data_IF_604793306427
#
_entry.id   IF_604793306427
#
_cell.length_a   1.000
_cell.length_b   1.000
_cell.length_c   1.000
_cell.angle_alpha   90.00
_cell.angle_beta   90.00
_cell.angle_gamma   90.00
#
_symmetry.space_group_name_H-M   'P 1'
#
loop_
_entity.id
_entity.type
_entity.pdbx_description
1 polymer ?
#
# COMPACT_ATOMS: atom_id res chain seq x y z
N UNK A 1 -16.69 -78.12 32.70
CA UNK A 1 -17.10 -78.72 34.12
C UNK A 1 -15.26 -77.88 34.80
N UNK A 2 -15.50 -77.60 35.87
CA UNK A 2 -14.08 -76.60 36.54
C UNK A 2 -13.47 -76.12 36.02
N UNK A 3 -12.92 -74.59 36.48
CA UNK A 3 -13.10 -73.84 37.63
C UNK A 3 -11.76 -73.94 38.24
N UNK A 4 -11.05 -72.89 38.18
CA UNK A 4 -9.71 -72.25 39.10
C UNK A 4 -8.50 -72.53 38.78
N UNK A 5 -7.65 -71.89 38.85
CA UNK A 5 -7.31 -70.16 39.72
C UNK A 5 -5.75 -70.28 39.79
N UNK A 6 -5.12 -68.75 39.38
CA UNK A 6 -4.03 -68.49 40.12
C UNK A 6 -2.85 -68.46 39.11
N UNK A 7 -1.74 -67.18 39.15
CA UNK A 7 -1.36 -65.95 40.04
C UNK A 7 -1.53 -64.44 39.64
N UNK A 8 -1.75 -63.83 40.42
CA UNK A 8 -1.07 -62.68 40.06
C UNK A 8 0.16 -61.72 40.43
N UNK A 9 0.90 -61.38 39.90
CA UNK A 9 1.39 -60.07 40.51
C UNK A 9 2.57 -59.02 39.16
N UNK A 10 1.82 -57.99 39.15
CA UNK A 10 2.40 -56.48 39.39
C UNK A 10 3.89 -56.42 38.52
N UNK A 11 4.23 -55.61 37.61
CA UNK A 11 3.84 -53.78 38.46
C UNK A 11 4.21 -53.24 36.72
N UNK A 12 3.97 -51.87 36.61
CA UNK A 12 3.11 -50.86 37.45
C UNK A 12 3.32 -49.53 36.10
N UNK A 13 2.42 -48.83 36.93
CA UNK A 13 1.99 -47.28 36.04
C UNK A 13 2.50 -46.63 34.64
N UNK A 14 1.67 -45.63 34.48
CA UNK A 14 0.58 -44.71 34.90
C UNK A 14 0.04 -44.07 34.34
N UNK A 15 -0.80 -42.99 35.01
CA UNK A 15 -1.25 -41.49 34.17
C UNK A 15 -2.16 -41.38 33.55
N UNK A 16 -3.38 -41.30 34.08
CA UNK A 16 -4.89 -40.87 33.87
C UNK A 16 -4.24 -39.22 33.20
N UNK A 17 -5.12 -38.56 32.42
CA UNK A 17 -5.23 -37.14 32.21
C UNK A 17 -6.61 -36.85 32.09
N UNK A 18 -6.89 -35.89 32.55
CA UNK A 18 -8.53 -35.57 32.32
C UNK A 18 -8.81 -34.58 31.41
N UNK A 19 -9.40 -34.30 30.44
CA UNK A 19 -10.69 -33.74 30.51
C UNK A 19 -10.84 -32.28 29.31
N UNK A 20 -11.52 -32.06 28.24
CA UNK A 20 -11.34 -30.92 27.69
C UNK A 20 -13.19 -30.77 28.01
N UNK A 21 -13.45 -29.90 28.24
CA UNK A 21 -15.09 -29.23 28.43
C UNK A 21 -15.21 -28.67 27.12
N UNK A 22 -16.57 -29.19 26.40
CA UNK A 22 -17.22 -28.31 25.21
C UNK A 22 -17.65 -27.32 25.89
N UNK A 23 -17.56 -25.69 25.08
CA UNK A 23 -18.25 -24.55 24.98
C UNK A 23 -18.78 -24.73 23.59
N UNK A 24 -19.89 -24.45 23.62
CA UNK A 24 -20.88 -23.79 22.13
C UNK A 24 -21.73 -22.80 22.89
N UNK A 25 -21.13 -21.56 21.78
CA UNK A 25 -22.41 -21.24 21.70
C UNK A 25 -22.09 -18.98 21.45
N UNK A 26 -22.43 -18.35 20.12
CA UNK A 26 -22.14 -17.01 20.13
C UNK A 26 -22.24 -16.78 19.12
N UNK A 27 -22.52 -15.79 17.87
CA UNK A 27 -22.48 -15.24 16.68
C UNK A 27 -21.10 -14.06 16.59
N UNK A 28 -20.39 -14.18 15.15
CA UNK A 28 -19.92 -13.09 14.95
C UNK A 28 -19.04 -12.06 15.18
N UNK A 29 -17.94 -12.21 15.10
CA UNK A 29 -16.97 -10.99 14.78
C UNK A 29 -17.07 -10.23 13.64
N UNK A 30 -18.07 -9.71 13.39
CA UNK A 30 -17.91 -8.83 11.75
C UNK A 30 -16.65 -8.29 11.64
N UNK A 31 -15.60 -8.19 10.83
CA UNK A 31 -14.51 -7.04 10.02
C UNK A 31 -15.82 -5.70 10.21
N UNK A 32 -14.97 -4.55 11.36
CA UNK A 32 -15.81 -3.46 10.88
C UNK A 32 -14.74 -2.65 9.65
N UNK A 33 -15.78 -2.39 8.99
CA UNK A 33 -15.60 -1.76 8.20
C UNK A 33 -14.63 -0.19 8.54
N UNK A 34 -13.46 0.81 8.16
CA UNK A 34 -13.41 1.79 8.49
C UNK A 34 -14.62 2.49 8.38
N UNK A 35 -14.69 3.72 9.07
CA UNK A 35 -16.01 5.08 9.07
C UNK A 35 -15.57 5.71 7.88
N UNK A 36 -15.41 5.32 6.65
CA UNK A 36 -15.35 6.06 5.29
C UNK A 36 -16.63 5.58 4.19
N UNK A 37 -16.69 6.55 3.75
CA UNK A 37 -17.17 6.98 2.29
C UNK A 37 -15.70 7.42 1.35
N UNK A 38 -16.05 6.37 0.15
CA UNK A 38 -14.90 7.10 -0.85
C UNK A 38 -15.70 7.65 -1.94
N UNK A 39 -15.09 8.35 -2.75
CA UNK A 39 -16.32 9.17 -3.66
C UNK A 39 -15.44 9.28 -5.27
N UNK A 40 -15.92 8.34 -6.00
CA UNK A 40 -15.10 8.43 -7.17
C UNK A 40 -15.66 9.20 -8.51
N UNK A 41 -14.68 10.58 -9.11
CA UNK A 41 -15.44 11.32 -9.32
C UNK A 41 -14.48 11.14 -11.48
N UNK A 42 -15.36 10.77 -12.11
CA UNK A 42 -14.88 10.31 -13.45
C UNK A 42 -15.45 10.69 -14.34
N UNK A 43 -14.52 11.74 -15.39
CA UNK A 43 -15.41 12.67 -16.63
C UNK A 43 -15.16 11.46 -17.71
N UNK A 44 -16.19 10.94 -18.20
CA UNK A 44 -16.70 10.23 -19.04
C UNK A 44 -16.47 10.54 -20.46
N UNK A 45 -16.43 12.09 -20.58
CA UNK A 45 -16.23 12.41 -22.05
C UNK A 45 -15.69 14.11 -21.87
N UNK A 46 -15.41 14.81 -22.54
CA UNK A 46 -15.03 16.17 -22.88
C UNK A 46 -15.16 16.75 -24.36
N UNK A 47 -15.71 17.70 -24.59
CA UNK A 47 -15.79 18.25 -25.68
C UNK A 47 -15.31 19.95 -25.44
N UNK A 48 -14.48 20.20 -24.70
CA UNK A 48 -13.58 21.52 -24.72
C UNK A 48 -14.51 22.68 -24.11
N UNK A 49 -15.81 22.90 -24.84
CA UNK A 49 -16.39 23.61 -23.56
C UNK A 49 -17.55 23.35 -22.95
N UNK A 50 -17.45 22.02 -22.38
CA UNK A 50 -17.85 21.67 -21.47
C UNK A 50 -17.83 19.37 -21.22
N UNK A 51 -18.23 19.30 -20.38
CA UNK A 51 -17.65 17.62 -20.17
C UNK A 51 -18.97 16.46 -19.36
N UNK A 52 -19.29 15.70 -19.49
CA UNK A 52 -20.13 14.77 -18.64
C UNK A 52 -18.63 13.90 -17.77
N UNK A 53 -19.39 14.01 -16.84
CA UNK A 53 -18.89 13.07 -15.54
C UNK A 53 -20.01 12.19 -15.00
N UNK A 54 -19.33 10.91 -14.26
CA UNK A 54 -20.30 10.00 -13.44
C UNK A 54 -19.47 9.83 -12.36
N UNK A 55 -20.09 9.28 -11.00
CA UNK A 55 -20.43 9.55 -9.74
C UNK A 55 -20.43 8.67 -8.97
N UNK A 56 -19.38 7.82 -8.86
CA UNK A 56 -19.55 6.30 -7.64
C UNK A 56 -19.43 6.82 -6.12
N UNK A 57 -19.82 6.11 -5.52
CA UNK A 57 -19.81 5.69 -4.29
C UNK A 57 -19.01 4.48 -3.69
N UNK A 58 -17.78 3.91 -2.78
CA UNK A 58 -18.20 3.05 -2.38
C UNK A 58 -18.26 3.53 -0.44
N UNK A 59 -18.73 2.54 -0.22
CA UNK A 59 -19.55 2.20 1.15
C UNK A 59 -18.78 1.34 1.87
N UNK A 60 -18.03 1.76 2.89
CA UNK A 60 -17.10 0.95 4.14
C UNK A 60 -18.29 0.26 4.90
N UNK A 61 -19.18 1.34 5.42
CA UNK A 61 -20.68 0.57 6.08
C UNK A 61 -21.91 0.27 4.74
N UNK A 62 -22.48 0.07 5.50
CA UNK A 62 -24.31 -0.20 4.53
C UNK A 62 -24.34 1.39 4.60
N UNK A 63 -24.82 2.28 3.01
CA UNK A 63 -25.34 3.26 3.44
C UNK A 63 -27.21 3.76 3.13
N UNK A 64 -28.22 3.78 3.24
CA UNK A 64 -29.36 3.98 3.94
C UNK A 64 -29.84 5.33 2.97
N UNK A 65 -29.75 5.54 1.94
CA UNK A 65 -29.70 7.25 1.85
C UNK A 65 -28.31 7.80 1.90
N UNK A 66 -28.42 8.81 0.75
CA UNK A 66 -26.98 9.74 0.70
C UNK A 66 -27.09 10.87 0.72
N UNK A 67 -26.36 11.96 1.53
CA UNK A 67 -26.34 13.69 0.90
C UNK A 67 -25.00 13.60 0.63
N UNK A 68 -24.76 13.80 -0.37
CA UNK A 68 -23.74 14.40 -0.98
C UNK A 68 -22.90 15.31 -0.94
N UNK A 69 -22.24 16.56 -0.59
CA UNK A 69 -21.07 17.40 -0.67
C UNK A 69 -19.81 17.93 -0.85
N UNK A 70 -19.92 18.50 -2.05
CA UNK A 70 -18.65 19.30 -2.35
C UNK A 70 -18.23 20.38 -2.78
N UNK A 71 -17.04 20.76 -3.38
CA UNK A 71 -16.55 21.53 -3.54
C UNK A 71 -15.41 22.12 -4.64
N UNK A 72 -16.32 22.29 -6.27
CA UNK A 72 -15.42 22.40 -7.66
C UNK A 72 -14.26 23.31 -7.49
N UNK A 73 -13.26 23.00 -8.24
CA UNK A 73 -12.29 24.26 -8.57
C UNK A 73 -13.26 25.81 -8.94
N UNK A 74 -12.73 26.17 -8.86
CA UNK A 74 -13.18 27.70 -8.99
C UNK A 74 -13.80 27.96 -10.73
N UNK A 75 -14.98 28.25 -11.26
CA UNK A 75 -15.25 28.64 -12.54
C UNK A 75 -15.80 27.31 -13.27
N UNK A 76 -16.09 25.91 -12.31
CA UNK A 76 -16.86 25.38 -12.95
C UNK A 76 -18.31 24.99 -12.37
N UNK A 77 -19.21 24.68 -13.36
CA UNK A 77 -20.67 24.41 -13.21
C UNK A 77 -21.06 23.65 -13.26
N UNK A 78 -22.14 22.72 -13.07
CA UNK A 78 -23.00 21.97 -13.16
C UNK A 78 -24.43 22.59 -14.13
N UNK A 79 -24.47 22.39 -15.57
CA UNK A 79 -25.59 22.48 -16.52
C UNK A 79 -26.74 21.73 -16.57
N UNK A 80 -26.66 20.35 -16.05
CA UNK A 80 -27.72 19.48 -15.91
C UNK A 80 -27.18 18.13 -15.04
N UNK A 81 -27.97 17.86 -14.39
CA UNK A 81 -27.63 16.20 -13.65
C UNK A 81 -28.29 15.56 -13.43
N UNK A 82 -28.51 13.75 -13.30
CA UNK A 82 -29.36 12.98 -13.57
C UNK A 82 -29.22 11.71 -12.58
N UNK A 83 -30.31 11.29 -11.73
CA UNK A 83 -30.52 10.16 -10.68
C UNK A 83 -29.57 11.33 -9.49
N UNK A 84 -30.07 12.28 -8.91
CA UNK A 84 -29.51 13.07 -7.64
C UNK A 84 -30.36 14.22 -7.81
N UNK A 85 -31.05 14.32 -6.88
CA UNK A 85 -31.39 15.90 -6.44
C UNK A 85 -30.35 16.90 -6.11
N UNK A 86 -29.98 18.27 -6.76
CA UNK A 86 -29.09 18.91 -7.03
C UNK A 86 -29.32 20.32 -6.97
N UNK A 87 -28.11 20.94 -6.20
CA UNK A 87 -28.15 22.16 -6.60
C UNK A 87 -26.38 22.90 -6.10
N UNK A 88 -26.30 24.08 -7.00
CA UNK A 88 -24.67 24.22 -6.68
C UNK A 88 -24.64 25.90 -6.45
N UNK A 89 -24.09 26.18 -5.74
CA UNK A 89 -24.05 27.97 -5.03
C UNK A 89 -22.30 28.43 -5.05
N UNK A 90 -22.12 28.81 -6.69
CA UNK A 90 -20.89 29.30 -6.51
C UNK A 90 -19.95 28.22 -6.72
N UNK A 91 -18.94 28.19 -6.02
CA UNK A 91 -18.09 26.13 -6.11
C UNK A 91 -18.68 25.19 -5.30
N UNK A 92 -19.43 25.23 -4.32
CA UNK A 92 -20.08 24.29 -3.51
C UNK A 92 -21.22 23.86 -4.07
N UNK A 93 -20.84 22.32 -4.96
CA UNK A 93 -22.23 21.45 -5.25
C UNK A 93 -22.77 20.92 -3.50
N UNK A 94 -23.94 20.22 -3.79
CA UNK A 94 -24.63 19.39 -2.67
C UNK A 94 -25.58 18.57 -4.02
N UNK A 95 -25.58 17.46 -3.73
CA UNK A 95 -26.36 15.90 -4.31
C UNK A 95 -26.97 14.98 -3.64
N UNK A 96 -28.45 14.83 -3.60
CA UNK A 96 -29.21 13.58 -2.60
C UNK A 96 -29.66 12.45 -3.30
N UNK A 97 -29.72 11.49 -2.48
CA UNK A 97 -30.30 10.11 -3.61
C UNK A 97 -31.59 10.54 -3.39
N UNK A 98 -31.83 10.02 -5.13
CA UNK A 98 -33.28 10.32 -5.67
C UNK A 98 -34.63 8.45 -5.28
N UNK A 99 -33.74 8.45 -3.85
CA UNK A 99 -35.08 7.25 -3.28
C UNK A 99 -34.42 5.92 -3.97
N UNK A 100 -34.30 5.55 -5.27
CA UNK A 100 -33.80 4.02 -5.99
C UNK A 100 -32.53 3.53 -5.78
N UNK A 101 -31.43 4.73 -5.98
CA UNK A 101 -30.05 5.09 -5.79
C UNK A 101 -29.43 5.42 -4.26
N UNK A 102 -30.46 5.24 -3.51
CA UNK A 102 -29.90 5.65 -2.28
C UNK A 102 -29.14 4.73 -1.14
N UNK A 103 -29.49 2.89 -1.52
CA UNK A 103 -28.66 2.24 -1.18
C UNK A 103 -27.11 1.61 -1.84
N UNK A 104 -26.24 1.43 -0.78
CA UNK A 104 -24.71 1.30 -1.61
C UNK A 104 -24.58 0.02 -0.47
N UNK A 105 -24.19 -0.55 -0.66
CA UNK A 105 -24.04 -2.00 0.27
C UNK A 105 -22.63 -1.89 1.23
N UNK A 106 -22.60 -2.55 2.01
CA UNK A 106 -21.52 -1.98 2.94
C UNK A 106 -20.01 -3.10 2.03
N UNK A 107 -18.84 -2.64 1.70
CA UNK A 107 -17.38 -3.11 0.37
C UNK A 107 -18.31 -2.97 -0.66
N UNK A 108 -19.46 -2.20 -0.96
CA UNK A 108 -19.29 -2.05 -2.43
C UNK A 108 -19.29 -0.92 -2.49
N UNK A 109 -18.98 -0.66 -4.01
CA UNK A 109 -18.87 0.70 -4.92
C UNK A 109 -20.56 0.74 -5.82
N UNK A 110 -21.03 2.15 -5.77
CA UNK A 110 -22.04 2.35 -6.85
C UNK A 110 -22.26 3.61 -7.25
N UNK A 111 -22.30 3.47 -9.19
CA UNK A 111 -22.45 4.45 -9.57
C UNK A 111 -23.60 4.94 -9.47
N UNK A 112 -23.60 6.10 -8.64
CA UNK A 112 -24.98 6.76 -8.40
C UNK A 112 -25.63 8.51 -8.89
N UNK A 113 -24.46 8.86 -9.58
CA UNK A 113 -24.97 9.71 -10.42
C UNK A 113 -24.38 10.32 -11.84
N UNK A 114 -25.05 11.20 -12.48
CA UNK A 114 -23.88 11.60 -13.59
C UNK A 114 -24.25 12.81 -13.80
N UNK A 115 -23.31 14.18 -14.36
CA UNK A 115 -23.67 15.40 -14.98
C UNK A 115 -22.92 16.06 -15.97
N UNK A 116 -23.90 17.05 -16.36
CA UNK A 116 -22.99 17.38 -17.84
C UNK A 116 -22.39 19.21 -16.94
N UNK A 117 -20.97 19.17 -16.96
CA UNK A 117 -20.58 20.08 -16.28
C UNK A 117 -19.76 21.23 -17.25
N UNK A 118 -19.58 22.25 -17.19
CA UNK A 118 -18.25 23.21 -18.00
C UNK A 118 -17.70 23.87 -16.81
N UNK A 119 -16.28 24.35 -17.81
CA UNK A 119 -15.20 24.75 -16.60
C UNK A 119 -13.80 23.68 -16.72
N UNK A 120 -13.64 23.70 -15.40
CA UNK A 120 -12.64 23.00 -14.92
C UNK A 120 -13.06 21.31 -14.77
N UNK A 121 -12.23 20.56 -15.33
CA UNK A 121 -12.76 18.56 -15.03
C UNK A 121 -11.48 17.95 -13.81
N UNK A 122 -10.57 19.33 -13.19
CA UNK A 122 -10.10 19.11 -12.20
C UNK A 122 -10.82 18.30 -10.49
N UNK A 123 -10.36 17.45 -9.71
CA UNK A 123 -11.26 16.60 -9.21
C UNK A 123 -12.09 17.93 -7.87
N UNK A 124 -13.12 17.64 -7.55
CA UNK A 124 -13.59 18.70 -6.47
C UNK A 124 -13.11 18.05 -4.62
N UNK A 125 -12.92 19.18 -3.92
CA UNK A 125 -12.33 18.89 -2.68
C UNK A 125 -13.15 18.49 -1.62
N UNK A 126 -13.10 18.90 0.02
CA UNK A 126 -14.10 18.74 0.77
C UNK A 126 -15.10 17.66 0.72
N UNK A 127 -14.85 16.85 0.01
CA UNK A 127 -16.20 15.49 -0.49
C UNK A 127 -16.87 15.23 1.02
N UNK A 128 -18.06 15.03 1.44
CA UNK A 128 -18.48 14.64 2.32
C UNK A 128 -19.88 13.79 1.61
N UNK A 129 -20.30 12.52 2.51
CA UNK A 129 -21.58 11.87 2.60
C UNK A 129 -22.26 12.02 3.58
N UNK A 130 -23.11 12.44 4.04
CA UNK A 130 -24.28 12.41 5.01
C UNK A 130 -23.72 13.20 6.06
N UNK A 131 -22.82 14.59 5.81
CA UNK A 131 -22.13 15.14 6.51
C UNK A 131 -20.98 14.40 7.36
N UNK A 132 -20.13 13.02 6.88
CA UNK A 132 -18.95 12.83 7.12
C UNK A 132 -18.24 12.64 6.13
N UNK A 133 -16.65 13.51 6.26
CA UNK A 133 -15.71 13.62 5.40
C UNK A 133 -15.29 12.20 4.70
N UNK A 134 -15.34 12.26 3.73
CA UNK A 134 -14.49 11.05 2.56
C UNK A 134 -13.31 11.24 2.78
N UNK A 135 -12.17 9.99 3.18
CA UNK A 135 -10.86 9.90 3.15
C UNK A 135 -10.21 11.67 1.98
N UNK A 136 -9.31 12.00 3.10
CA UNK A 136 -8.56 12.68 2.84
C UNK A 136 -8.62 14.49 2.94
N UNK A 137 -9.51 14.94 3.13
CA UNK A 137 -9.91 16.29 3.62
C UNK A 137 -10.11 16.94 5.27
N UNK A 138 -9.14 18.10 5.30
CA UNK A 138 -9.16 18.59 6.65
C UNK A 138 -10.24 20.03 6.34
N UNK A 139 -11.29 19.55 7.75
CA UNK A 139 -11.94 20.69 7.45
C UNK A 139 -11.33 22.21 7.75
N UNK A 140 -11.87 23.27 6.83
CA UNK A 140 -11.02 24.77 6.63
C UNK A 140 -11.42 25.59 7.95
N UNK A 141 -12.16 24.97 8.89
CA UNK A 141 -12.63 25.96 9.63
C UNK A 141 -12.22 25.76 11.28
N UNK A 142 -11.09 24.81 11.48
CA UNK A 142 -10.70 24.01 12.54
C UNK A 142 -9.29 25.20 13.01
N UNK A 143 -9.71 25.43 14.02
CA UNK A 143 -8.43 26.99 14.95
C UNK A 143 -6.84 25.82 15.14
N UNK A 144 -5.61 25.91 14.66
CA UNK A 144 -4.63 25.09 14.76
C UNK A 144 -4.33 25.09 15.93
N UNK A 145 -4.45 23.68 16.47
CA UNK A 145 -4.47 23.63 18.13
C UNK A 145 -2.79 23.30 18.20
N UNK A 146 -2.63 23.87 18.99
CA UNK A 146 -1.05 23.96 20.07
C UNK A 146 -0.65 22.24 20.38
N UNK A 147 0.05 21.81 19.94
CA UNK A 147 0.32 20.11 20.07
C UNK A 147 0.94 20.14 21.69
N UNK A 148 0.13 19.62 22.47
CA UNK A 148 0.71 19.22 23.79
C UNK A 148 2.02 18.01 23.69
N UNK A 149 2.91 17.48 23.97
CA UNK A 149 4.17 16.71 23.67
C UNK A 149 4.21 14.97 23.60
N UNK A 150 3.22 14.52 23.90
CA UNK A 150 2.66 13.25 24.27
C UNK A 150 1.95 12.57 23.66
N UNK A 151 1.08 13.31 22.57
CA UNK A 151 0.34 11.92 21.42
C UNK A 151 1.14 11.58 19.84
N UNK A 152 2.04 10.15 19.92
CA UNK A 152 2.56 10.15 18.97
C UNK A 152 1.73 10.57 17.75
N UNK A 153 2.27 10.52 16.92
CA UNK A 153 1.52 10.77 15.15
C UNK A 153 1.42 9.88 14.39
N UNK A 154 -0.24 9.68 14.28
CA UNK A 154 -0.83 8.48 13.99
C UNK A 154 -2.32 8.36 14.25
N UNK A 155 -3.69 8.93 13.50
CA UNK A 155 -5.05 8.98 13.36
C UNK A 155 -5.06 8.52 12.07
N UNK A 156 -4.44 8.14 11.15
CA UNK A 156 -4.00 7.15 9.89
C UNK A 156 -2.93 6.24 9.35
N UNK A 157 -3.67 5.72 8.05
CA UNK A 157 -2.65 4.62 7.73
C UNK A 157 -1.47 4.78 7.67
N UNK A 158 -0.21 3.96 8.16
CA UNK A 158 1.04 3.98 7.66
C UNK A 158 1.39 4.14 6.28
N UNK A 159 1.80 5.40 5.94
CA UNK A 159 2.28 5.59 4.37
C UNK A 159 3.56 4.62 4.10
N UNK A 160 3.05 3.60 3.32
CA UNK A 160 4.37 2.73 2.77
C UNK A 160 4.90 3.23 1.56
N UNK A 161 5.92 3.35 0.48
CA UNK A 161 6.35 3.61 -0.34
C UNK A 161 7.03 2.40 -0.83
N UNK A 162 6.64 1.90 -1.96
CA UNK A 162 7.34 0.15 -2.59
C UNK A 162 8.17 1.52 -3.52
N UNK A 163 9.60 1.65 -3.74
CA UNK A 163 10.12 2.15 -4.55
C UNK A 163 10.92 1.09 -5.18
N UNK A 164 11.26 0.99 -6.63
CA UNK A 164 11.67 0.30 -7.35
C UNK A 164 11.75 0.41 -8.90
N UNK A 165 12.71 -0.38 -9.66
CA UNK A 165 12.51 -0.81 -10.73
C UNK A 165 11.15 -1.94 -11.51
N UNK A 166 11.32 -2.49 -12.54
CA UNK A 166 10.20 -3.02 -12.73
C UNK A 166 10.30 -4.63 -12.41
N UNK A 167 11.02 -5.45 -11.12
CA UNK A 167 10.41 -5.89 -10.41
C UNK A 167 9.41 -5.27 -9.30
N UNK A 168 9.48 -3.78 -8.93
CA UNK A 168 8.52 -3.27 -7.82
C UNK A 168 7.01 -2.94 -8.60
N UNK A 169 7.27 -2.23 -9.91
CA UNK A 169 6.31 -1.33 -10.71
C UNK A 169 5.76 -2.67 -11.78
N UNK A 170 5.91 -2.73 -13.33
CA UNK A 170 5.40 -3.55 -14.38
C UNK A 170 6.78 -4.49 -14.26
N UNK A 171 6.89 -5.32 -14.38
CA UNK A 171 5.66 -6.34 -14.40
C UNK A 171 5.48 -6.94 -13.05
N UNK A 172 6.14 -6.70 -11.62
CA UNK A 172 6.10 -6.63 -10.34
C UNK A 172 4.91 -7.11 -9.99
N UNK A 173 4.28 -7.66 -9.29
CA UNK A 173 3.19 -7.86 -8.59
C UNK A 173 3.03 -8.68 -7.19
N UNK A 174 4.08 -8.73 -6.37
CA UNK A 174 4.92 -9.49 -5.45
C UNK A 174 4.11 -8.05 -3.81
N UNK A 175 3.45 -6.85 -4.53
CA UNK A 175 2.96 -5.81 -3.96
C UNK A 175 1.57 -6.70 -3.35
N UNK A 176 1.22 -7.00 -4.05
CA UNK A 176 -0.41 -7.80 -3.63
C UNK A 176 -0.49 -9.08 -2.81
N UNK A 177 0.70 -9.95 -2.72
CA UNK A 177 1.35 -10.49 -1.72
C UNK A 177 1.25 -9.90 -0.12
N UNK A 178 2.51 -8.67 -0.51
CA UNK A 178 2.34 -8.17 1.47
C UNK A 178 1.43 -7.35 1.46
N UNK A 179 0.55 -6.67 0.67
CA UNK A 179 -1.15 -6.19 0.80
C UNK A 179 -1.92 -7.34 1.86
N UNK A 180 -1.65 -8.65 1.22
CA UNK A 180 -2.32 -9.68 1.63
C UNK A 180 -1.75 -10.39 3.41
N UNK A 181 -0.94 -10.11 3.13
CA UNK A 181 -0.07 -10.34 4.25
C UNK A 181 0.10 -9.52 5.37
N UNK A 182 -0.31 -7.78 5.58
CA UNK A 182 -0.12 -6.82 6.00
C UNK A 182 -1.39 -6.65 6.86
N UNK A 183 -2.58 -6.74 5.59
CA UNK A 183 -3.93 -7.13 5.96
C UNK A 183 -4.73 -7.99 7.17
N UNK A 184 -3.84 -9.63 6.79
CA UNK A 184 -4.25 -10.56 7.29
C UNK A 184 -3.33 -10.56 9.15
N UNK A 185 -2.48 -9.56 9.67
CA UNK A 185 -1.55 -8.84 10.34
C UNK A 185 -2.95 -8.28 10.75
N UNK A 186 -3.77 -7.24 10.49
CA UNK A 186 -4.31 -6.21 10.94
C UNK A 186 -3.49 -4.73 11.24
N UNK A 187 -2.38 -4.85 9.96
CA UNK A 187 -1.95 -3.74 9.92
C UNK A 187 -2.74 -2.69 9.25
N UNK A 188 -2.73 -1.54 9.64
CA UNK A 188 -3.50 0.00 8.97
C UNK A 188 -2.57 0.52 8.28
N UNK A 189 -2.31 0.01 6.75
CA UNK A 189 -1.49 0.50 5.45
C UNK A 189 -2.04 1.12 4.44
N UNK A 190 -1.44 2.15 3.83
CA UNK A 190 -1.52 2.86 2.93
C UNK A 190 -0.53 2.79 1.81
N UNK A 191 -0.25 2.03 0.56
CA UNK A 191 0.88 2.42 -0.13
C UNK A 191 0.10 3.37 -1.02
N UNK A 192 1.58 4.27 -1.19
CA UNK A 192 1.98 5.52 -2.09
C UNK A 192 2.70 5.39 -2.62
N UNK A 193 2.53 6.21 -4.06
CA UNK A 193 3.71 6.23 -5.28
C UNK A 193 2.25 7.02 -6.67
N UNK A 194 3.17 7.50 -7.14
CA UNK A 194 2.80 8.15 -8.51
C UNK A 194 2.17 7.36 -9.72
N UNK A 195 2.47 5.88 -9.13
CA UNK A 195 2.23 5.01 -10.30
C UNK A 195 0.78 3.86 -9.54
N UNK A 196 0.47 3.81 -10.37
CA UNK A 196 -0.86 2.61 -9.95
C UNK A 196 -0.70 1.51 -10.72
N UNK A 197 -1.11 0.22 -10.02
CA UNK A 197 -1.14 -1.23 -11.17
C UNK A 197 -1.80 -2.19 -10.09
N UNK A 198 -3.37 -2.72 -10.61
CA UNK A 198 -3.47 -3.92 -10.07
C UNK A 198 -2.66 -4.95 -9.82
N UNK A 199 -2.49 -5.88 -8.21
CA UNK A 199 -1.61 -6.50 -8.40
C UNK A 199 -2.94 -7.99 -7.97
N UNK A 200 -2.53 -9.09 -8.38
CA UNK A 200 -3.09 -10.22 -7.27
C UNK A 200 -2.56 -10.38 -6.40
N UNK A 201 -3.78 -11.04 -4.84
CA UNK A 201 -4.67 -11.20 -4.52
C UNK A 201 -5.51 -9.86 -4.92
N UNK A 202 -6.59 -10.02 -5.74
CA UNK A 202 -7.41 -8.44 -6.08
C UNK A 202 -7.91 -8.00 -4.75
N UNK A 203 -7.87 -6.66 -4.64
CA UNK A 203 -8.82 -5.60 -3.52
C UNK A 203 -7.19 -5.00 -2.77
N UNK A 204 -5.95 -5.77 -3.31
CA UNK A 204 -4.72 -4.64 -2.78
C UNK A 204 -4.54 -3.23 -3.49
N UNK A 205 -4.01 -2.22 -2.75
CA UNK A 205 -4.05 -0.88 -2.70
C UNK A 205 -2.59 -1.22 -3.93
N UNK A 206 -3.27 -0.48 -5.38
CA UNK A 206 -2.33 -0.82 -6.18
C UNK A 206 -0.77 0.36 -6.20
N UNK A 207 -0.95 0.98 -5.70
CA UNK A 207 -0.31 2.13 -5.64
C UNK A 207 1.21 1.33 -5.22
N UNK A 208 2.27 2.30 -5.88
CA UNK A 208 3.48 2.32 -6.29
C UNK A 208 4.33 3.48 -6.86
N UNK A 209 5.89 3.07 -6.45
CA UNK A 209 6.52 4.23 -7.00
C UNK A 209 7.95 3.26 -7.71
N UNK A 210 7.43 1.95 -9.04
CA UNK A 210 8.00 1.63 -9.80
C UNK A 210 8.04 1.62 -11.32
N UNK A 211 9.09 1.78 -11.40
CA UNK A 211 9.54 2.34 -12.90
C UNK A 211 10.37 1.57 -13.25
N UNK A 212 9.69 0.75 -14.74
CA UNK A 212 10.26 -0.11 -15.51
C UNK A 212 11.78 0.35 -16.19
N UNK A 213 12.71 -0.55 -16.09
CA UNK A 213 13.61 -0.14 -17.40
C UNK A 213 14.68 1.17 -16.59
N UNK A 214 14.38 1.65 -15.25
CA UNK A 214 14.55 2.82 -14.72
C UNK A 214 16.20 2.35 -14.27
N UNK A 215 17.18 3.33 -13.77
CA UNK A 215 18.27 3.55 -13.08
C UNK A 215 17.97 4.32 -11.60
N UNK A 216 18.29 3.70 -10.59
CA UNK A 216 18.44 4.70 -9.36
C UNK A 216 19.16 5.88 -9.93
N UNK A 217 20.34 5.82 -10.58
CA UNK A 217 21.36 6.51 -10.27
C UNK A 217 21.07 7.91 -11.40
N UNK A 218 19.84 7.33 -12.00
CA UNK A 218 19.36 7.97 -13.31
C UNK A 218 18.42 8.91 -12.75
N UNK A 219 17.46 8.44 -11.86
CA UNK A 219 16.28 9.07 -11.30
C UNK A 219 16.49 9.84 -10.01
N UNK A 220 17.71 9.66 -9.45
CA UNK A 220 18.44 10.59 -8.65
C UNK A 220 18.85 11.89 -9.30
N UNK A 221 20.01 11.68 -10.05
CA UNK A 221 20.28 12.68 -10.69
C UNK A 221 19.34 13.79 -11.69
N UNK A 222 17.96 13.41 -12.24
CA UNK A 222 17.30 14.59 -12.46
C UNK A 222 16.18 14.71 -11.85
N UNK A 223 16.39 14.25 -10.67
CA UNK A 223 15.00 14.85 -9.90
C UNK A 223 14.16 14.26 -9.50
N UNK A 224 13.92 12.93 -10.01
CA UNK A 224 12.82 12.60 -10.35
C UNK A 224 12.32 11.45 -8.94
N UNK A 225 13.29 10.76 -8.16
CA UNK A 225 13.38 10.32 -6.76
C UNK A 225 12.89 11.84 -5.42
N UNK A 226 13.65 12.54 -5.98
CA UNK A 226 13.12 13.73 -4.90
C UNK A 226 11.61 14.26 -5.34
N UNK A 227 11.23 14.27 -6.76
CA UNK A 227 9.79 14.42 -6.90
C UNK A 227 8.42 13.26 -6.22
N UNK A 228 9.24 12.45 -6.19
CA UNK A 228 7.85 11.58 -5.99
C UNK A 228 7.82 11.32 -4.45
N UNK A 229 9.06 11.33 -3.71
CA UNK A 229 9.02 11.26 -2.34
C UNK A 229 8.45 12.63 -1.75
N UNK A 230 8.73 13.97 -2.78
CA UNK A 230 7.47 15.45 -2.25
C UNK A 230 6.15 15.01 -2.20
N UNK A 231 5.80 14.38 -3.77
CA UNK A 231 4.21 14.09 -3.50
C UNK A 231 3.85 13.28 -2.91
N UNK A 232 4.54 12.29 -2.24
CA UNK A 232 3.91 10.94 -1.67
C UNK A 232 4.73 10.37 -0.66
N UNK A 233 5.15 11.70 0.52
CA UNK A 233 6.01 11.40 1.92
C UNK A 233 5.74 10.08 2.18
N UNK A 234 6.37 9.01 2.36
CA UNK A 234 5.85 7.86 2.87
C UNK A 234 6.59 7.86 4.87
N UNK A 235 5.81 7.17 5.32
CA UNK A 235 6.58 6.98 6.49
C UNK A 235 7.47 5.71 6.60
N UNK A 236 7.15 4.67 5.99
CA UNK A 236 8.25 3.70 5.49
C UNK A 236 8.26 3.60 3.60
N UNK A 237 10.04 3.57 3.82
CA UNK A 237 10.24 3.41 2.38
C UNK A 237 10.47 1.84 2.06
N UNK A 238 9.96 0.73 0.92
CA UNK A 238 10.98 -0.35 0.60
C UNK A 238 11.41 -0.24 -0.96
N UNK A 239 12.56 0.08 -0.37
CA UNK A 239 13.62 0.40 -0.83
C UNK A 239 14.56 -1.03 -2.14
N UNK A 240 13.98 -1.39 -3.35
CA UNK A 240 14.25 -1.97 -4.26
C UNK A 240 14.64 -2.09 -5.50
N UNK A 241 15.82 -1.10 -5.93
CA UNK A 241 16.23 -0.30 -6.75
C UNK A 241 17.29 0.02 -7.15
N UNK A 242 18.11 -1.30 -8.48
CA UNK A 242 19.29 -1.13 -8.97
C UNK A 242 19.50 -2.16 -9.58
N UNK A 243 18.36 -2.86 -10.61
CA UNK A 243 18.34 -3.85 -11.47
C UNK A 243 19.37 -3.37 -12.29
N UNK A 244 18.42 -2.63 -12.98
CA UNK A 244 18.74 -1.85 -13.92
C UNK A 244 20.64 -0.80 -14.04
N UNK A 245 20.76 -0.94 -12.66
CA UNK A 245 22.12 -0.29 -12.63
C UNK A 245 23.25 -1.33 -12.93
N UNK A 246 23.22 -2.23 -12.03
CA UNK A 246 23.78 -3.56 -11.90
C UNK A 246 24.25 -3.83 -13.25
N UNK A 247 22.60 -3.85 -14.47
CA UNK A 247 22.57 -4.37 -15.72
C UNK A 247 23.44 -3.53 -16.62
N UNK A 248 24.01 -2.29 -16.09
CA UNK A 248 24.17 -1.46 -17.04
C UNK A 248 25.49 -1.00 -16.55
N UNK A 249 26.46 -1.88 -15.73
CA UNK A 249 27.54 -1.97 -14.99
C UNK A 249 28.20 -0.91 -14.57
N UNK A 250 27.15 -0.08 -13.81
CA UNK A 250 27.17 1.14 -12.75
C UNK A 250 28.02 0.45 -11.82
N UNK A 251 29.18 1.19 -10.94
CA UNK A 251 29.63 0.51 -9.85
C UNK A 251 28.83 0.74 -8.28
N UNK A 252 28.89 -0.35 -7.55
CA UNK A 252 28.45 -0.18 -6.34
C UNK A 252 28.28 0.86 -5.83
N UNK A 253 29.42 1.84 -5.80
CA UNK A 253 29.84 3.19 -5.11
C UNK A 253 28.89 4.25 -5.54
N UNK A 254 28.55 4.17 -6.69
CA UNK A 254 27.51 5.06 -7.34
C UNK A 254 25.91 5.29 -7.33
N UNK A 255 25.78 3.41 -7.19
CA UNK A 255 24.64 3.27 -6.71
C UNK A 255 23.73 3.77 -5.47
N UNK A 256 25.28 2.84 -4.14
CA UNK A 256 24.85 3.60 -2.96
C UNK A 256 25.12 5.04 -2.52
N UNK A 257 25.78 5.77 -3.58
CA UNK A 257 25.65 7.54 -3.29
C UNK A 257 24.23 7.92 -3.85
N UNK A 258 23.19 7.19 -4.63
CA UNK A 258 22.44 7.60 -5.04
C UNK A 258 21.31 7.04 -4.23
N UNK A 259 21.36 5.89 -3.08
CA UNK A 259 20.79 5.68 -2.41
C UNK A 259 20.66 6.76 -0.78
N UNK A 260 21.84 6.65 -0.80
CA UNK A 260 22.17 8.28 0.52
C UNK A 260 21.57 9.30 -0.20
N UNK A 261 21.29 9.66 -1.01
CA UNK A 261 20.56 10.87 -1.58
C UNK A 261 19.31 10.60 -1.40
N UNK A 262 18.56 9.28 -1.59
CA UNK A 262 17.31 8.93 -1.17
C UNK A 262 16.92 9.46 -0.01
N UNK A 263 18.03 8.18 1.13
CA UNK A 263 17.51 8.72 2.20
C UNK A 263 17.49 10.19 3.32
N UNK A 264 18.48 10.99 2.67
CA UNK A 264 18.66 12.52 3.24
C UNK A 264 17.50 13.04 2.37
N UNK A 265 17.19 13.36 1.08
CA UNK A 265 15.83 13.81 0.89
C UNK A 265 14.81 13.32 1.42
N UNK A 266 14.20 12.04 1.69
CA UNK A 266 12.89 11.86 2.62
C UNK A 266 13.39 12.22 3.90
N UNK A 267 14.50 11.96 4.59
CA UNK A 267 14.55 12.79 5.80
C UNK A 267 14.22 14.47 6.33
N UNK A 268 14.87 14.76 4.93
CA UNK A 268 14.20 16.09 5.01
C UNK A 268 12.87 16.59 4.91
N UNK A 269 11.91 16.01 4.45
CA UNK A 269 10.58 15.46 4.06
C UNK A 269 10.17 14.78 5.51
N UNK A 270 10.59 13.81 5.77
CA UNK A 270 9.96 12.73 7.24
C UNK A 270 11.21 12.46 7.71
N UNK A 271 11.61 13.15 8.95
CA UNK A 271 12.60 13.03 9.56
C UNK A 271 12.81 11.50 10.29
N UNK A 272 11.48 11.17 10.73
CA UNK A 272 11.20 9.97 11.37
C UNK A 272 11.13 8.73 10.58
N UNK A 273 11.18 8.82 9.07
CA UNK A 273 10.96 7.87 8.25
C UNK A 273 11.60 6.29 8.12
N UNK A 274 11.42 5.26 8.35
CA UNK A 274 11.61 4.01 8.34
C UNK A 274 11.96 3.47 6.64
N UNK A 275 13.18 3.31 6.66
CA UNK A 275 13.55 2.73 5.43
C UNK A 275 14.30 1.37 5.13
N UNK A 276 13.10 0.62 4.74
CA UNK A 276 13.89 -1.47 4.57
C UNK A 276 14.40 -1.22 2.59
N UNK A 277 15.84 -0.99 2.82
CA UNK A 277 16.84 -1.01 2.17
C UNK A 277 16.95 -2.82 2.12
N UNK A 278 16.42 -3.20 0.35
CA UNK A 278 16.52 -4.28 0.11
C UNK A 278 18.09 -4.89 -0.59
N UNK A 279 18.36 -5.53 -0.44
CA UNK A 279 19.53 -6.80 -1.24
C UNK A 279 18.50 -6.96 -2.49
N UNK A 280 19.21 -6.49 -3.90
CA UNK A 280 18.44 -7.57 -5.27
C UNK A 280 18.33 -8.89 -4.60
N UNK A 281 17.25 -9.54 -5.49
CA UNK A 281 17.15 -10.92 -6.01
C UNK A 281 18.47 -11.28 -6.93
N UNK A 282 18.69 -12.58 -6.63
CA UNK A 282 19.84 -12.57 -7.71
C UNK A 282 19.28 -12.77 -9.39
N UNK A 283 20.18 -12.39 -9.77
CA UNK A 283 19.99 -12.15 -11.37
C UNK A 283 20.61 -13.05 -12.31
N UNK A 284 20.08 -14.09 -12.97
CA UNK A 284 20.77 -14.38 -14.05
C UNK A 284 19.63 -14.59 -15.61
N UNK A 285 20.28 -13.90 -16.24
CA UNK A 285 19.68 -13.29 -17.44
C UNK A 285 20.76 -13.97 -18.64
N UNK A 286 20.19 -14.26 -19.55
CA UNK A 286 20.82 -15.08 -20.89
C UNK A 286 21.79 -14.48 -21.35
N UNK A 287 21.63 -12.76 -21.32
CA UNK A 287 22.19 -11.84 -22.02
C UNK A 287 22.89 -10.74 -21.30
N UNK A 288 22.96 -11.24 -20.37
CA UNK A 288 24.28 -10.44 -19.37
C UNK A 288 24.85 -11.52 -18.13
N UNK A 289 26.60 -12.37 -18.74
CA UNK A 289 26.55 -13.14 -17.99
C UNK A 289 27.62 -12.51 -16.78
N UNK A 290 27.46 -11.11 -16.63
CA UNK A 290 28.28 -10.69 -15.28
C UNK A 290 27.08 -10.16 -14.46
N UNK A 291 26.22 -10.25 -14.62
CA UNK A 291 25.15 -9.46 -14.11
C UNK A 291 24.69 -10.18 -12.45
N UNK A 292 24.98 -11.77 -12.63
CA UNK A 292 25.02 -12.67 -11.41
C UNK A 292 26.02 -11.79 -10.40
N UNK A 293 27.13 -11.60 -10.91
CA UNK A 293 28.76 -11.54 -9.96
C UNK A 293 28.24 -10.10 -9.51
N UNK A 294 27.83 -9.34 -10.51
CA UNK A 294 27.51 -7.92 -10.29
C UNK A 294 26.35 -7.47 -9.34
N UNK A 295 25.44 -8.37 -9.04
CA UNK A 295 24.38 -8.35 -8.19
C UNK A 295 25.05 -9.26 -6.58
N UNK A 296 25.87 -9.79 -6.99
CA UNK A 296 26.70 -10.20 -5.48
C UNK A 296 27.40 -8.81 -5.03
N UNK A 297 28.25 -8.11 -5.98
CA UNK A 297 29.29 -7.20 -5.36
C UNK A 297 28.49 -5.94 -5.12
N UNK A 298 27.16 -6.02 -5.39
CA UNK A 298 26.44 -4.32 -4.55
C UNK A 298 25.56 -5.12 -3.32
N UNK A 299 25.04 -6.41 -3.60
CA UNK A 299 24.24 -7.11 -2.60
C UNK A 299 25.24 -7.04 -0.74
N UNK A 300 26.49 -7.36 -1.19
CA UNK A 300 27.66 -7.36 0.00
C UNK A 300 27.83 -6.01 0.66
N UNK A 301 27.81 -4.87 -0.41
CA UNK A 301 28.12 -3.59 0.42
C UNK A 301 27.22 -2.67 1.18
N UNK A 302 25.31 -3.24 0.86
CA UNK A 302 23.99 -2.83 1.28
C UNK A 302 24.68 -2.69 2.88
N UNK A 303 24.83 -4.00 3.58
CA UNK A 303 24.35 -3.98 5.07
C UNK A 303 25.52 -3.06 5.77
N UNK A 304 26.73 -2.66 5.35
CA UNK A 304 27.98 -1.75 5.41
C UNK A 304 27.18 -0.41 5.53
N UNK A 305 26.14 -0.05 4.08
CA UNK A 305 25.94 1.28 3.80
C UNK A 305 24.71 1.40 4.45
N UNK A 306 23.60 0.97 5.32
CA UNK A 306 22.95 0.19 5.94
C UNK A 306 23.26 0.87 7.30
N UNK A 307 24.32 0.49 7.39
CA UNK A 307 24.28 1.02 8.91
C UNK A 307 25.50 1.71 9.12
N UNK A 308 25.88 2.81 8.23
CA UNK A 308 26.50 3.52 8.28
C UNK A 308 25.46 5.39 8.21
N UNK A 309 24.53 4.33 7.55
CA UNK A 309 23.55 5.59 7.07
C UNK A 309 21.99 5.68 8.19
N UNK A 310 22.58 4.58 9.10
CA UNK A 310 21.08 4.76 9.98
C UNK A 310 21.22 4.87 11.29
N UNK A 311 20.09 5.98 11.42
CA UNK A 311 20.03 6.43 12.99
C UNK A 311 18.70 5.79 14.47
N UNK A 312 18.81 5.95 15.20
CA UNK A 312 17.74 5.93 16.03
C UNK A 312 16.61 6.38 15.84
N UNK A 313 16.08 7.35 15.18
CA UNK A 313 15.62 8.21 14.53
C UNK A 313 14.69 7.87 13.42
N UNK A 314 15.53 7.78 12.05
CA UNK A 314 15.26 7.37 10.89
C UNK A 314 15.67 6.15 10.71
N UNK A 315 15.65 4.79 11.16
CA UNK A 315 16.35 3.07 11.06
C UNK A 315 16.13 2.99 9.40
N UNK A 316 17.36 2.38 9.24
CA UNK A 316 17.54 1.33 7.95
C UNK A 316 17.69 0.24 8.41
N UNK A 317 16.90 -0.37 8.11
CA UNK A 317 16.72 -2.11 7.90
C UNK A 317 17.10 -2.76 6.87
N UNK A 318 17.73 -3.78 6.96
CA UNK A 318 18.12 -4.58 5.41
C UNK A 318 17.53 -5.78 5.35
N UNK A 319 16.83 -5.53 3.71
CA UNK A 319 15.48 -6.81 3.77
C UNK A 319 16.56 -7.97 3.02
N UNK A 320 16.75 -9.03 3.02
CA UNK A 320 17.68 -9.96 2.49
C UNK A 320 16.52 -10.21 1.49
N UNK A 321 16.66 -9.75 -0.13
CA UNK A 321 15.67 -10.52 -1.06
C UNK A 321 16.75 -11.74 -1.63
N UNK A 322 17.82 -11.85 -1.28
CA UNK A 322 18.87 -12.73 -2.43
C UNK A 322 18.87 -14.27 -1.42
N UNK A 323 19.08 -14.81 -0.26
CA UNK A 323 19.19 -15.76 0.37
C UNK A 323 17.82 -16.85 -0.27
N UNK A 324 18.19 -18.18 -0.55
CA UNK A 324 17.05 -19.26 -0.99
C UNK A 324 16.06 -18.53 -2.39
N UNK A 325 16.98 -17.96 -2.77
CA UNK A 325 16.38 -17.69 -4.28
C UNK A 325 16.97 -18.85 -5.42
N UNK A 326 16.12 -19.67 -6.25
CA UNK A 326 16.33 -20.18 -7.29
C UNK A 326 15.89 -19.69 -8.81
N UNK A 327 16.81 -18.29 -9.59
CA UNK A 327 16.59 -17.62 -10.16
C UNK A 327 15.78 -18.64 -11.63
N UNK A 328 16.12 -19.64 -11.96
CA UNK A 328 15.45 -21.21 -12.94
C UNK A 328 14.34 -21.28 -12.56
N UNK A 329 13.85 -21.33 -11.44
CA UNK A 329 12.55 -21.41 -10.58
C UNK A 329 11.78 -20.11 -10.36
N UNK A 330 12.56 -19.02 -10.31
CA UNK A 330 11.49 -17.81 -9.31
C UNK A 330 11.63 -16.81 -10.09
N UNK A 331 11.83 -17.11 -11.10
CA UNK A 331 11.87 -15.80 -12.61
C UNK A 331 11.45 -16.79 -13.63
N UNK A 332 11.08 -15.70 -14.41
CA UNK A 332 10.53 -16.39 -15.75
C UNK A 332 11.46 -16.24 -17.08
N UNK A 333 12.03 -15.27 -16.55
CA UNK A 333 13.00 -14.65 -17.99
C UNK A 333 14.57 -14.59 -17.28
N UNK A 334 15.21 -15.28 -15.62
CA UNK A 334 16.29 -14.58 -15.62
C UNK A 334 16.35 -13.13 -14.45
N UNK A 335 15.56 -12.65 -14.37
CA UNK A 335 15.46 -11.04 -14.01
C UNK A 335 14.39 -11.03 -13.08
N UNK A 336 12.83 -11.04 -13.85
CA UNK A 336 11.58 -10.67 -13.13
C UNK A 336 10.91 -11.75 -12.48
N UNK A 337 10.44 -11.87 -10.98
CA UNK A 337 10.01 -12.60 -10.63
C UNK A 337 8.98 -13.76 -11.21
N UNK A 338 8.40 -14.67 -11.37
CA UNK A 338 7.16 -15.64 -11.46
C UNK A 338 6.49 -15.27 -10.18
N UNK A 339 5.60 -16.03 -9.82
CA UNK A 339 4.23 -16.25 -8.96
C UNK A 339 5.29 -16.94 -7.47
N UNK A 340 5.87 -17.92 -7.84
CA UNK A 340 6.57 -18.35 -6.65
C UNK A 340 7.64 -17.06 -5.88
N UNK A 341 8.25 -16.68 -7.41
CA UNK A 341 8.80 -15.48 -6.44
C UNK A 341 8.62 -14.25 -6.15
N UNK A 342 7.16 -14.10 -6.29
CA UNK A 342 6.38 -12.98 -5.65
C UNK A 342 5.94 -13.22 -4.62
N UNK A 343 5.79 -14.63 -4.19
CA UNK A 343 5.88 -15.25 -2.42
C UNK A 343 6.76 -14.93 -1.87
N UNK A 344 7.83 -14.98 -1.93
CA UNK A 344 8.75 -14.85 -1.55
C UNK A 344 9.21 -13.27 -1.44
N UNK A 345 9.40 -12.76 -2.58
CA UNK A 345 9.47 -11.07 -2.19
C UNK A 345 9.10 -10.66 -1.32
N UNK A 346 7.37 -11.16 -1.16
CA UNK A 346 6.52 -10.76 -0.51
C UNK A 346 6.96 -10.65 1.14
N UNK A 347 7.10 -12.34 1.37
CA UNK A 347 7.35 -12.79 2.53
C UNK A 347 8.92 -12.07 3.29
N UNK A 348 9.74 -11.91 2.42
CA UNK A 348 10.66 -11.45 3.32
C UNK A 348 10.62 -9.70 3.80
N UNK A 349 9.64 -8.82 2.49
CA UNK A 349 9.32 -7.83 2.84
C UNK A 349 8.44 -7.71 4.34
N UNK A 350 7.54 -8.64 4.05
CA UNK A 350 6.65 -8.99 5.70
C UNK A 350 7.42 -8.73 6.91
N UNK A 351 8.11 -9.95 6.93
CA UNK A 351 9.17 -10.67 7.72
C UNK A 351 9.92 -9.05 8.28
N UNK A 352 9.72 -8.31 7.57
CA UNK A 352 11.15 -7.24 7.82
C UNK A 352 9.95 -6.15 8.52
N UNK A 353 8.73 -5.93 7.68
CA UNK A 353 7.60 -4.93 8.43
C UNK A 353 7.13 -5.23 9.57
N UNK A 354 6.66 -5.73 9.67
CA UNK A 354 5.50 -6.19 10.71
C UNK A 354 6.33 -6.27 11.71
N UNK A 355 6.80 -6.12 12.13
CA UNK A 355 8.00 -5.68 13.80
C UNK A 355 8.13 -4.36 14.12
N UNK A 356 7.92 -4.00 13.33
CA UNK A 356 7.92 -2.30 12.57
C UNK A 356 6.28 -1.28 13.03
N UNK A 357 5.71 -1.88 12.30
CA UNK A 357 4.47 -1.71 12.35
C UNK A 357 3.55 -1.88 13.58
N UNK A 358 4.06 -2.95 13.92
CA UNK A 358 3.63 -3.44 15.89
C UNK A 358 3.94 -2.75 16.62
N UNK A 359 5.27 -2.20 16.62
CA UNK A 359 5.96 -1.12 17.45
C UNK A 359 5.61 0.64 17.10
N UNK A 360 4.20 0.93 15.53
CA UNK A 360 4.11 2.51 15.63
C UNK A 360 3.04 2.51 16.27
#
# INVERSE_FOLDING_TARGET
>A
MRRNRKLTAFAAAAATALGAGALALGPADLAFAEDGCEVEYTVVSSWGSGFQANVAITAGEAIDGWDLAWTFPSGTTVSSAWNVSWSQSGTRFTGSDVGWNGTVASGQTRQVFGFIGSGSTADPTGISINGDLCDGEVDPTDPPTTEDPTDPPGGGPVKIMPLGDSITGSPGCWRGNLWQLLDQAGHDVDFVGSLSQACNPSGSDPDHEGHGGFLVTQSVNNGSVRGWLEQNTPDVLLLHFATNDVWSSIPPATILAAYTTIVQDLRELNPDAVILAAQLIPLAPTDCADCPQRTINFNSQIPAWAAANSTAQSPIVVVDQYTGWVPSVDTYDGVHPDEDGYVKLAANWFAALDPILDAA
#
